data_IF_114510523311
#
_entry.id   IF_114510523311
#
_cell.length_a   1.000
_cell.length_b   1.000
_cell.length_c   1.000
_cell.angle_alpha   90.00
_cell.angle_beta   90.00
_cell.angle_gamma   90.00
#
_symmetry.space_group_name_H-M   'P 1'
#
loop_
_entity.id
_entity.type
_entity.pdbx_description
1 polymer ?
#
# COMPACT_ATOMS: atom_id res chain seq x y z
N UNK A 1 5.88 12.87 -4.73
CA UNK A 1 4.34 13.67 -4.46
C UNK A 1 4.61 13.85 -2.86
N UNK A 2 4.66 12.39 -1.86
CA UNK A 2 4.74 11.83 -1.17
C UNK A 2 5.68 12.84 0.16
N UNK A 3 7.40 12.08 -0.75
CA UNK A 3 8.41 12.70 0.19
C UNK A 3 8.38 14.16 0.44
N UNK A 4 8.38 15.62 -0.64
CA UNK A 4 7.84 16.77 -0.45
C UNK A 4 7.31 16.99 0.75
N UNK A 5 5.45 16.22 0.48
CA UNK A 5 4.72 16.31 1.43
C UNK A 5 5.08 16.00 3.06
N UNK A 6 6.05 14.75 2.96
CA UNK A 6 6.15 14.37 4.42
C UNK A 6 7.80 15.10 4.68
N UNK A 7 8.56 15.92 4.49
CA UNK A 7 9.55 17.07 4.15
C UNK A 7 8.74 17.98 5.18
N UNK A 8 7.55 18.80 4.22
CA UNK A 8 6.99 19.86 4.61
C UNK A 8 6.46 19.86 6.01
N UNK A 9 5.77 18.70 6.53
CA UNK A 9 4.79 18.64 7.32
C UNK A 9 5.93 17.95 8.65
N UNK A 10 6.94 17.44 8.44
CA UNK A 10 7.69 16.91 9.65
C UNK A 10 8.71 18.04 10.17
N UNK A 11 9.34 18.98 9.09
CA UNK A 11 9.99 20.17 9.04
C UNK A 11 8.46 21.94 9.62
N UNK A 12 7.50 21.36 9.72
CA UNK A 12 6.56 22.54 9.85
C UNK A 12 5.50 22.09 10.47
N UNK A 13 5.34 21.49 12.03
CA UNK A 13 4.10 21.19 13.01
C UNK A 13 2.87 22.20 12.71
N UNK A 14 3.49 23.06 12.86
CA UNK A 14 2.03 24.43 12.45
C UNK A 14 1.17 23.83 10.87
N UNK A 15 1.91 23.65 10.14
CA UNK A 15 0.99 23.02 9.13
C UNK A 15 0.84 22.14 8.78
N UNK A 16 1.06 21.40 9.53
CA UNK A 16 1.12 19.54 9.56
C UNK A 16 -0.35 19.90 10.81
N UNK A 17 -0.71 20.55 11.73
CA UNK A 17 -1.47 20.45 12.68
C UNK A 17 -3.03 21.25 11.95
N UNK A 18 -2.21 22.75 10.94
CA UNK A 18 -3.37 23.12 10.03
C UNK A 18 -4.32 22.03 8.98
N UNK A 19 -3.42 21.47 8.47
CA UNK A 19 -3.79 20.39 7.44
C UNK A 19 -4.96 19.31 8.48
N UNK A 20 -4.54 18.90 9.56
CA UNK A 20 -5.59 18.09 10.17
C UNK A 20 -6.50 18.69 10.63
N UNK A 21 -6.59 19.79 11.05
CA UNK A 21 -7.59 20.51 11.34
C UNK A 21 -8.97 20.92 10.26
N UNK A 22 -8.50 21.36 8.84
CA UNK A 22 -8.96 21.27 8.14
C UNK A 22 -9.65 19.90 7.53
N UNK A 23 -8.64 18.94 7.31
CA UNK A 23 -9.60 17.64 7.16
C UNK A 23 -10.43 17.45 7.99
N UNK A 24 -10.20 17.26 9.57
CA UNK A 24 -11.08 16.39 10.39
C UNK A 24 -11.83 17.50 11.05
N UNK A 25 -12.08 19.10 10.63
CA UNK A 25 -13.26 19.78 10.82
C UNK A 25 -13.39 20.26 12.26
N UNK A 26 -11.84 19.78 13.10
CA UNK A 26 -11.97 20.27 14.18
C UNK A 26 -10.66 20.83 14.38
N UNK A 27 -9.99 21.79 15.95
CA UNK A 27 -9.34 22.27 16.41
C UNK A 27 -8.42 21.10 17.00
N UNK A 28 -7.21 21.25 16.76
CA UNK A 28 -6.25 20.56 17.85
C UNK A 28 -5.52 21.25 18.53
N UNK A 29 -5.45 20.79 20.26
CA UNK A 29 -4.55 21.56 20.54
C UNK A 29 -2.99 21.64 20.63
N UNK A 30 -2.63 20.97 20.48
CA UNK A 30 -0.87 20.62 20.06
C UNK A 30 -0.80 19.59 19.48
N UNK A 31 0.66 19.52 18.45
CA UNK A 31 1.18 18.85 17.98
C UNK A 31 2.83 18.47 18.96
N UNK A 32 2.67 17.26 19.66
CA UNK A 32 3.55 16.96 20.70
C UNK A 32 5.30 16.50 19.64
N UNK A 33 4.81 15.85 18.37
CA UNK A 33 5.52 15.32 17.84
C UNK A 33 5.11 14.63 16.67
N UNK A 34 6.02 15.18 15.37
CA UNK A 34 5.74 14.77 14.25
C UNK A 34 7.08 13.76 13.26
N UNK A 35 6.96 13.09 13.11
CA UNK A 35 7.77 11.99 12.79
C UNK A 35 7.66 11.36 10.97
N UNK A 36 8.72 11.72 10.17
CA UNK A 36 8.72 11.02 8.54
C UNK A 36 9.37 9.74 8.81
N UNK A 37 8.64 9.45 7.42
CA UNK A 37 9.55 8.17 7.58
C UNK A 37 9.41 6.89 8.43
N UNK A 38 8.40 6.79 9.40
CA UNK A 38 9.17 5.84 10.52
C UNK A 38 8.73 4.31 9.98
N UNK A 39 9.87 3.85 10.47
CA UNK A 39 9.44 2.21 9.76
C UNK A 39 9.29 1.38 10.72
N UNK A 40 8.33 0.99 11.16
CA UNK A 40 8.04 0.40 12.49
C UNK A 40 8.22 -1.33 11.28
N UNK A 41 9.44 -2.24 12.25
CA UNK A 41 9.95 -3.72 11.75
C UNK A 41 9.27 -4.58 12.97
N UNK A 42 7.82 -5.25 13.15
CA UNK A 42 7.01 -5.74 13.38
C UNK A 42 7.66 -6.79 13.55
N UNK A 43 8.59 -7.96 12.48
CA UNK A 43 9.41 -8.96 13.21
C UNK A 43 9.98 -8.89 11.91
N UNK A 44 11.20 -10.40 12.25
CA UNK A 44 12.18 -10.40 11.18
C UNK A 44 11.38 -10.76 9.90
N UNK A 45 10.49 -11.25 9.64
CA UNK A 45 9.86 -11.77 8.65
C UNK A 45 8.56 -11.28 8.01
N UNK A 46 8.30 -10.10 8.69
CA UNK A 46 7.10 -9.52 8.55
C UNK A 46 7.63 -8.20 7.65
N UNK A 47 6.06 -7.77 7.25
CA UNK A 47 5.84 -6.65 5.82
C UNK A 47 6.40 -5.50 6.81
N UNK A 48 7.41 -5.12 6.59
CA UNK A 48 7.86 -3.31 7.40
C UNK A 48 6.76 -2.67 6.70
N UNK A 49 6.12 -1.28 7.62
CA UNK A 49 5.53 -0.31 6.91
C UNK A 49 6.40 0.92 7.13
N UNK A 50 6.27 1.58 6.45
CA UNK A 50 6.66 3.01 6.70
C UNK A 50 5.20 3.91 6.35
N UNK A 51 5.50 4.71 7.25
CA UNK A 51 4.46 5.74 7.47
C UNK A 51 4.69 7.23 6.97
N UNK A 52 4.07 7.71 6.09
CA UNK A 52 4.37 8.67 5.39
C UNK A 52 4.55 10.15 6.46
N UNK A 53 3.30 9.92 7.30
CA UNK A 53 3.69 11.39 8.29
C UNK A 53 2.67 10.79 9.91
N UNK A 54 3.66 10.46 10.88
CA UNK A 54 3.31 10.17 11.75
C UNK A 54 2.96 11.34 13.23
N UNK A 55 1.73 11.42 13.45
CA UNK A 55 1.97 12.56 14.39
C UNK A 55 1.20 12.13 15.80
N UNK A 56 1.77 12.41 17.04
CA UNK A 56 1.21 12.47 18.35
C UNK A 56 0.96 13.81 18.78
N UNK A 57 -1.18 14.20 19.69
CA UNK A 57 -0.98 15.17 19.71
C UNK A 57 -0.70 15.29 21.10
N UNK A 58 0.25 14.60 22.08
CA UNK A 58 1.31 14.85 23.22
C UNK A 58 -0.92 14.19 24.28
N UNK A 59 -2.15 13.82 24.02
CA UNK A 59 -2.99 13.21 24.23
C UNK A 59 -3.53 12.18 24.61
N UNK A 60 -4.58 12.03 23.72
CA UNK A 60 -4.63 10.64 23.48
C UNK A 60 -4.81 10.21 22.29
N UNK A 61 -4.73 10.79 21.01
CA UNK A 61 -4.93 10.42 19.82
C UNK A 61 -3.18 10.69 18.88
N UNK A 62 -2.88 9.35 17.88
CA UNK A 62 -2.13 10.00 16.55
C UNK A 62 -2.95 9.82 15.69
N UNK A 63 -2.39 10.55 14.81
CA UNK A 63 -2.58 10.03 13.03
C UNK A 63 -1.13 9.49 12.66
N UNK A 64 -1.50 8.47 11.61
CA UNK A 64 -1.17 8.63 10.05
C UNK A 64 -1.85 9.06 9.07
N UNK A 65 -0.68 10.34 8.39
CA UNK A 65 -1.28 10.58 7.21
C UNK A 65 -0.43 10.17 5.59
N UNK A 66 -1.30 9.77 5.20
CA UNK A 66 -0.51 9.05 3.58
C UNK A 66 -0.89 10.15 2.83
N UNK A 67 -0.29 10.48 2.04
CA UNK A 67 -0.42 10.86 0.33
C UNK A 67 -0.51 10.05 -0.70
N UNK A 68 -1.40 9.49 -1.22
CA UNK A 68 -1.51 8.61 -2.17
C UNK A 68 -1.77 8.91 -3.75
N UNK A 69 -1.29 9.37 -4.57
CA UNK A 69 -1.16 10.15 -6.31
C UNK A 69 -2.22 8.97 -6.95
N UNK A 70 -1.80 7.39 -6.56
CA UNK A 70 -2.63 6.36 -7.24
C UNK A 70 -3.29 5.64 -6.70
N UNK A 71 -4.61 5.15 -7.24
CA UNK A 71 -5.15 4.35 -7.03
C UNK A 71 -4.85 2.74 -6.57
N UNK A 72 -4.78 2.25 -5.61
CA UNK A 72 -4.40 1.09 -5.58
C UNK A 72 -5.21 0.18 -4.78
N UNK A 73 -5.90 -0.68 -5.56
CA UNK A 73 -7.39 -1.05 -4.96
C UNK A 73 -6.93 -1.61 -3.60
N UNK A 74 -5.86 -1.98 -2.77
CA UNK A 74 -6.03 -2.18 -1.38
C UNK A 74 -5.74 -0.95 -0.59
N UNK A 75 -5.94 -0.04 -0.47
CA UNK A 75 -6.08 0.83 0.09
C UNK A 75 -7.02 0.56 2.08
N UNK A 76 -8.11 0.04 1.76
CA UNK A 76 -8.89 -0.16 2.63
C UNK A 76 -7.91 -1.52 3.51
N UNK A 77 -7.17 -2.50 3.09
CA UNK A 77 -6.43 -3.10 3.61
C UNK A 77 -5.66 -2.36 4.19
N UNK A 78 -4.11 -1.76 3.93
CA UNK A 78 -3.56 -0.99 4.17
C UNK A 78 -4.07 -0.37 5.40
N UNK A 79 -5.13 0.08 5.62
CA UNK A 79 -5.71 0.90 6.84
C UNK A 79 -5.86 0.28 7.70
N UNK A 80 -6.21 -1.02 7.84
CA UNK A 80 -6.45 -1.89 9.07
C UNK A 80 -5.02 -2.22 9.20
N UNK A 81 -4.14 -2.74 8.45
CA UNK A 81 -2.93 -3.02 8.68
C UNK A 81 -1.95 -2.12 9.67
N UNK A 82 -1.99 -0.52 8.97
CA UNK A 82 -1.34 0.70 9.47
C UNK A 82 -2.23 0.41 11.12
N UNK A 83 -3.05 0.54 11.28
CA UNK A 83 -3.73 0.28 12.33
C UNK A 83 -2.81 -0.52 13.39
N UNK A 84 -3.41 -1.53 13.36
CA UNK A 84 -2.36 -2.59 13.94
C UNK A 84 -1.16 -2.29 14.34
N UNK A 85 -0.33 -1.69 13.44
CA UNK A 85 0.91 -1.35 13.63
C UNK A 85 1.42 -0.37 14.78
N UNK A 86 0.44 1.04 14.43
CA UNK A 86 0.49 1.81 15.10
C UNK A 86 0.27 1.09 16.61
N UNK A 87 -0.76 0.50 16.56
CA UNK A 87 -1.04 -0.20 18.49
C UNK A 87 -0.12 -0.89 18.93
N UNK A 88 0.87 -1.72 17.84
CA UNK A 88 2.01 -2.51 18.47
C UNK A 88 2.95 -1.80 18.65
N UNK A 89 2.87 -0.21 18.05
CA UNK A 89 3.83 0.37 18.68
C UNK A 89 3.74 1.36 19.87
N UNK A 90 2.34 1.67 20.27
CA UNK A 90 1.89 2.33 21.11
C UNK A 90 2.08 1.95 22.69
N UNK A 91 2.03 0.19 22.48
CA UNK A 91 1.46 -0.56 23.88
C UNK A 91 2.92 -1.24 24.25
N UNK A 92 3.44 -1.44 25.87
CA UNK A 92 4.39 -1.95 26.14
C UNK A 92 4.14 -3.59 26.51
N UNK A 93 4.65 -4.53 26.62
CA UNK A 93 4.44 -5.77 26.95
C UNK A 93 4.36 -6.04 28.69
N UNK A 94 2.87 -5.96 29.24
CA UNK A 94 2.33 -6.14 30.19
C UNK A 94 1.44 -4.47 30.92
N UNK A 95 1.18 -3.99 29.71
CA UNK A 95 0.74 -2.63 30.10
C UNK A 95 -1.01 -2.83 29.64
N UNK A 96 -1.67 -2.22 30.43
CA UNK A 96 -3.20 -2.17 30.18
C UNK A 96 -3.70 -1.65 28.97
N UNK A 97 -4.54 -2.40 28.69
CA UNK A 97 -5.41 -1.96 26.97
C UNK A 97 -5.99 -0.67 27.12
N UNK A 98 -6.15 -0.05 28.52
CA UNK A 98 -6.80 1.60 28.65
C UNK A 98 -5.77 2.41 28.17
N UNK A 99 -4.51 2.01 27.98
CA UNK A 99 -3.00 3.12 27.46
C UNK A 99 -2.79 3.23 26.23
N UNK A 100 -3.79 2.84 25.21
CA UNK A 100 -3.68 2.65 23.68
C UNK A 100 -4.37 4.05 23.64
N UNK A 101 -3.91 4.62 22.81
CA UNK A 101 -4.57 5.62 22.56
C UNK A 101 -5.51 5.89 21.30
N UNK A 102 -6.47 6.82 21.03
CA UNK A 102 -6.75 7.15 19.33
C UNK A 102 -6.17 6.76 18.40
N UNK A 103 -6.69 5.92 17.90
CA UNK A 103 -5.62 6.35 16.32
C UNK A 103 -6.49 6.23 15.15
N UNK A 104 -5.88 7.62 14.31
CA UNK A 104 -6.51 7.78 12.68
C UNK A 104 -5.75 7.22 11.68
N UNK A 105 -6.09 6.82 10.84
CA UNK A 105 -5.24 6.59 9.32
C UNK A 105 -5.86 7.47 8.54
N UNK A 106 -5.13 8.71 8.25
CA UNK A 106 -5.83 9.43 6.69
C UNK A 106 -5.03 9.57 5.97
N UNK A 107 -5.87 8.85 4.45
CA UNK A 107 -5.44 9.07 3.32
C UNK A 107 -5.67 9.89 2.57
N UNK A 108 -4.77 10.92 2.15
CA UNK A 108 -4.52 12.34 1.43
C UNK A 108 -4.80 11.54 0.15
N UNK A 109 -6.22 11.46 -1.00
CA UNK A 109 -6.03 10.94 -2.22
C UNK A 109 -6.37 11.74 -3.56
N UNK A 110 -5.56 11.95 -4.39
CA UNK A 110 -5.58 12.44 -6.29
C UNK A 110 -6.73 12.33 -6.68
N UNK A 111 -7.55 10.89 -5.94
CA UNK A 111 -8.42 10.43 -7.14
C UNK A 111 -9.70 9.80 -5.82
N UNK A 112 -11.06 9.60 -6.43
CA UNK A 112 -11.99 9.15 -5.65
C UNK A 112 -12.09 7.27 -5.36
N UNK A 113 -11.13 6.60 -4.60
CA UNK A 113 -11.24 5.77 -4.03
C UNK A 113 -12.31 4.96 -4.12
N UNK A 114 -13.54 4.94 -3.65
CA UNK A 114 -14.92 4.89 -3.59
C UNK A 114 -15.85 5.51 -4.70
N UNK A 115 -16.07 6.39 -4.93
CA UNK A 115 -16.59 6.42 -6.52
C UNK A 115 -18.21 7.22 -6.43
N UNK A 116 -17.89 7.65 -4.57
CA UNK A 116 -19.43 8.71 -4.30
C UNK A 116 -19.67 10.25 -4.31
N UNK A 117 -18.28 10.73 -4.85
CA UNK A 117 -17.84 12.12 -5.21
C UNK A 117 -17.87 12.66 -3.65
N UNK A 118 -17.62 12.21 -2.62
CA UNK A 118 -17.76 12.65 -1.46
C UNK A 118 -16.58 13.13 -1.30
N UNK A 119 -16.15 14.54 -0.68
CA UNK A 119 -14.74 14.99 -0.38
C UNK A 119 -13.62 14.80 0.89
N UNK A 120 -14.83 13.76 1.71
CA UNK A 120 -14.26 12.87 2.64
C UNK A 120 -15.09 12.08 3.21
N UNK A 121 -14.11 10.48 3.13
CA UNK A 121 -14.99 9.50 3.66
C UNK A 121 -14.51 9.17 5.49
N UNK A 122 -15.28 9.29 6.45
CA UNK A 122 -14.71 9.23 7.67
C UNK A 122 -15.47 7.56 7.61
N UNK A 123 -14.36 6.15 8.15
CA UNK A 123 -15.25 4.84 8.95
C UNK A 123 -14.68 5.00 10.33
N UNK A 124 -15.80 4.65 11.18
CA UNK A 124 -15.68 4.13 12.24
C UNK A 124 -16.20 2.22 12.54
N UNK A 125 -16.00 2.02 13.65
CA UNK A 125 -16.51 0.84 13.99
C UNK A 125 -17.99 0.72 14.35
N UNK A 126 -19.01 0.22 14.14
CA UNK A 126 -20.29 0.19 14.36
C UNK A 126 -21.39 -1.00 14.50
N UNK A 127 -22.08 -1.06 15.32
CA UNK A 127 -22.84 -2.19 15.31
C UNK A 127 -23.62 -2.40 14.18
N UNK A 128 -23.67 -3.91 13.50
CA UNK A 128 -24.67 -4.07 12.24
C UNK A 128 -25.90 -4.15 12.45
N UNK A 129 -25.94 -4.46 13.59
CA UNK A 129 -27.81 -4.54 14.31
C UNK A 129 -28.21 -3.11 14.23
N UNK A 130 -27.62 -1.91 15.41
CA UNK A 130 -27.73 -0.77 15.93
C UNK A 130 -26.79 0.17 15.05
N UNK A 131 -27.07 0.98 13.76
CA UNK A 131 -25.88 1.59 13.09
C UNK A 131 -26.00 2.73 14.03
N UNK A 132 -26.58 3.19 15.03
CA UNK A 132 -26.15 4.32 15.73
C UNK A 132 -25.27 4.48 16.84
N UNK A 133 -25.11 2.88 17.36
CA UNK A 133 -24.09 2.33 18.45
C UNK A 133 -22.94 2.12 17.32
N UNK A 134 -21.67 2.92 18.34
CA UNK A 134 -20.19 3.27 17.75
C UNK A 134 -20.08 1.95 18.84
N UNK A 135 -18.43 1.05 18.16
CA UNK A 135 -17.53 0.47 19.17
C UNK A 135 -17.08 0.64 20.38
N UNK A 136 -16.89 2.14 20.13
CA UNK A 136 -16.08 2.96 20.96
C UNK A 136 -14.21 2.86 21.25
N UNK A 137 -13.99 2.11 20.19
CA UNK A 137 -12.35 1.02 20.02
C UNK A 137 -11.57 2.30 19.84
N UNK A 138 -11.32 3.81 19.13
CA UNK A 138 -10.97 5.25 19.50
C UNK A 138 -10.24 4.63 17.90
N UNK A 139 -10.57 3.97 17.19
CA UNK A 139 -10.52 4.03 15.67
C UNK A 139 -10.50 4.36 14.70
N UNK A 140 -10.24 5.06 13.90
CA UNK A 140 -11.08 5.62 12.67
C UNK A 140 -10.28 5.74 11.72
N UNK A 141 -10.76 5.84 10.45
CA UNK A 141 -10.40 5.57 8.99
C UNK A 141 -10.62 6.96 8.28
N UNK A 142 -10.03 7.48 7.47
CA UNK A 142 -10.49 8.88 7.07
C UNK A 142 -9.46 8.82 5.65
N UNK A 143 -10.65 8.77 4.40
CA UNK A 143 -10.02 9.15 3.43
C UNK A 143 -10.83 10.33 2.75
N UNK A 144 -9.51 11.18 2.53
CA UNK A 144 -9.82 12.95 1.80
C UNK A 144 -9.84 12.60 0.04
N UNK A 145 -10.77 12.62 -0.52
CA UNK A 145 -11.00 12.83 -2.19
C UNK A 145 -10.65 14.42 -2.53
N UNK A 146 -9.73 14.33 -2.93
CA UNK A 146 -8.99 15.49 -4.12
C UNK A 146 -10.00 16.17 -4.60
N UNK A 147 -10.75 15.21 -5.71
CA UNK A 147 -11.47 15.60 -6.52
C UNK A 147 -13.79 15.61 -5.90
N UNK A 148 -13.64 15.33 -4.71
CA UNK A 148 -14.86 15.35 -4.23
C UNK A 148 -15.86 16.66 -4.26
N UNK A 149 -17.08 16.90 -4.42
CA UNK A 149 -17.93 18.03 -4.20
C UNK A 149 -17.61 18.80 -3.23
N UNK A 150 -16.53 19.66 -3.45
CA UNK A 150 -16.51 21.30 -2.59
C UNK A 150 -17.75 21.83 -2.13
N UNK A 151 -18.59 22.17 -2.38
CA UNK A 151 -19.90 22.54 -2.12
C UNK A 151 -20.02 23.65 -0.52
N UNK A 152 -20.02 22.37 0.15
CA UNK A 152 -19.96 22.81 1.77
C UNK A 152 -19.18 22.88 2.13
N UNK A 153 -17.54 22.72 1.70
CA UNK A 153 -16.64 22.97 2.68
C UNK A 153 -16.24 24.49 3.40
N UNK A 154 -15.30 24.23 3.89
CA UNK A 154 -14.54 25.75 4.20
C UNK A 154 -13.89 25.90 3.19
N UNK A 155 -13.62 27.61 3.28
CA UNK A 155 -13.06 27.92 2.72
C UNK A 155 -11.72 27.14 2.34
N UNK A 156 -10.62 27.12 3.54
CA UNK A 156 -9.34 26.65 3.63
C UNK A 156 -9.45 25.67 3.19
N UNK A 157 -10.18 24.38 3.38
CA UNK A 157 -10.61 23.05 2.86
C UNK A 157 -10.72 22.93 1.19
N UNK A 158 -11.68 23.64 0.72
CA UNK A 158 -12.00 23.72 -0.91
C UNK A 158 -10.78 24.33 -1.38
N UNK A 159 -9.62 25.24 -0.86
CA UNK A 159 -8.62 25.40 -1.65
C UNK A 159 -7.76 24.66 -1.36
N UNK A 160 -7.76 24.20 0.03
CA UNK A 160 -6.56 22.84 0.10
C UNK A 160 -6.78 21.53 -1.43
N UNK A 161 -8.04 21.22 -1.02
CA UNK A 161 -8.31 20.31 -2.46
C UNK A 161 -7.95 20.60 -3.53
N UNK A 162 -8.16 21.83 -3.81
CA UNK A 162 -7.68 22.76 -5.35
C UNK A 162 -6.15 22.44 -5.65
N UNK A 163 -5.50 23.15 -4.41
CA UNK A 163 -4.29 22.39 -4.74
C UNK A 163 -3.57 21.29 -4.85
N UNK A 164 -4.14 20.47 -4.15
CA UNK A 164 -3.94 19.21 -4.12
C UNK A 164 -4.14 18.78 -5.85
N UNK A 165 -5.23 19.38 -6.26
CA UNK A 165 -4.99 18.89 -7.92
C UNK A 165 -4.42 19.60 -8.66
N UNK A 166 -3.89 20.49 -8.14
CA UNK A 166 -3.34 21.39 -9.26
C UNK A 166 -3.45 22.68 -10.08
N UNK A 167 -4.80 22.95 -9.40
CA UNK A 167 -5.19 24.19 -9.43
C UNK A 167 -4.70 25.01 -8.89
N UNK A 168 -4.67 26.83 -9.47
CA UNK A 168 -4.07 27.64 -9.46
C UNK A 168 -4.90 28.40 -8.20
N UNK A 169 -4.84 28.45 -6.87
CA UNK A 169 -5.70 29.20 -5.41
C UNK A 169 -4.91 30.49 -5.17
N UNK A 170 -6.00 31.75 -5.44
CA UNK A 170 -5.66 32.58 -5.43
C UNK A 170 -6.19 33.23 -3.95
N UNK A 171 -5.84 34.52 -3.48
CA UNK A 171 -6.09 35.11 -2.01
C UNK A 171 -6.29 33.98 -0.46
N UNK A 172 -6.04 32.31 -0.69
CA UNK A 172 -5.81 31.74 0.48
C UNK A 172 -4.67 31.43 1.06
N UNK A 173 -4.67 32.60 2.48
CA UNK A 173 -3.22 32.36 3.54
C UNK A 173 -2.89 31.26 3.76
N UNK A 174 -3.72 29.97 3.69
CA UNK A 174 -3.19 28.36 4.07
C UNK A 174 -2.44 27.73 2.85
N UNK A 175 -3.00 28.25 1.86
CA UNK A 175 -2.56 27.61 0.52
C UNK A 175 -1.07 28.30 0.16
N UNK A 176 -1.42 29.55 0.43
CA UNK A 176 0.00 30.72 0.28
C UNK A 176 1.23 30.11 1.46
N UNK A 177 0.82 30.16 2.20
CA UNK A 177 1.87 29.51 3.06
C UNK A 177 2.25 27.59 2.69
N UNK A 178 1.78 27.08 2.45
CA UNK A 178 2.13 25.44 1.79
C UNK A 178 2.77 25.86 0.67
N UNK A 179 2.51 27.14 -0.23
CA UNK A 179 3.22 26.72 -1.71
C UNK A 179 4.57 27.80 -1.34
N UNK A 180 5.10 28.02 -0.39
CA UNK A 180 5.76 28.91 0.24
C UNK A 180 6.98 27.79 0.46
N UNK A 181 6.35 27.16 1.55
CA UNK A 181 6.90 26.32 1.91
C UNK A 181 7.43 24.81 0.93
N UNK A 182 6.60 24.51 0.20
CA UNK A 182 7.07 23.75 -1.05
C UNK A 182 8.15 24.35 -2.27
N UNK A 183 8.09 25.88 -2.15
CA UNK A 183 9.05 26.60 -3.06
C UNK A 183 10.49 26.48 -2.24
N UNK A 184 10.42 26.52 -0.67
CA UNK A 184 11.89 26.51 0.36
C UNK A 184 12.05 25.39 0.32
N UNK A 185 11.20 24.17 -0.08
CA UNK A 185 11.77 22.84 0.47
C UNK A 185 12.53 22.47 -1.10
N UNK A 186 11.86 22.71 -2.04
CA UNK A 186 12.40 22.58 -3.31
C UNK A 186 13.80 23.08 -3.54
N UNK A 187 13.98 24.39 -2.95
CA UNK A 187 15.56 25.20 -2.77
C UNK A 187 16.50 24.26 -2.03
N UNK A 188 16.00 23.59 -1.15
CA UNK A 188 16.62 22.74 -0.33
C UNK A 188 17.65 21.70 -0.89
N UNK A 189 19.15 22.17 -1.12
CA UNK A 189 20.06 20.99 -1.52
C UNK A 189 19.64 19.60 -1.15
N UNK A 190 19.93 19.67 -0.12
CA UNK A 190 20.42 18.58 1.14
C UNK A 190 18.91 17.13 0.91
N UNK A 191 17.52 18.09 0.21
CA UNK A 191 16.64 17.46 0.63
C UNK A 191 16.60 16.60 -1.18
N UNK A 192 16.85 17.75 -1.98
CA UNK A 192 17.39 17.28 -3.10
C UNK A 192 17.90 16.09 -3.43
N UNK A 193 19.34 16.36 -3.10
CA UNK A 193 20.49 15.30 -2.99
C UNK A 193 19.74 13.96 -2.20
N UNK A 194 18.65 13.49 -1.23
CA UNK A 194 18.16 12.71 -0.56
C UNK A 194 17.05 11.99 -1.45
N UNK A 195 16.44 12.87 -2.13
CA UNK A 195 15.26 12.44 -3.10
C UNK A 195 15.82 12.14 -4.13
N UNK A 196 17.17 12.27 -4.63
CA UNK A 196 18.04 11.80 -5.63
C UNK A 196 18.12 10.45 -5.20
N UNK A 197 19.14 10.26 -3.99
CA UNK A 197 19.61 8.74 -3.67
C UNK A 197 18.50 8.06 -3.47
N UNK A 198 16.89 8.52 -3.30
CA UNK A 198 15.86 7.42 -2.86
C UNK A 198 15.18 7.25 -4.61
N UNK A 199 15.00 7.50 -4.77
CA UNK A 199 14.96 7.45 -6.72
C UNK A 199 16.40 6.58 -7.33
N UNK A 200 17.14 6.77 -7.09
CA UNK A 200 17.98 5.54 -7.79
C UNK A 200 18.17 4.39 -6.66
N UNK A 201 17.37 4.22 -5.46
CA UNK A 201 17.36 2.81 -4.75
C UNK A 201 15.99 2.20 -5.58
N UNK A 202 15.45 3.09 -5.78
CA UNK A 202 13.90 2.77 -5.88
C UNK A 202 14.02 1.98 -7.53
N UNK A 203 15.09 2.94 -8.53
CA UNK A 203 15.06 2.11 -9.90
C UNK A 203 15.94 1.20 -9.64
N UNK A 204 16.40 0.85 -8.96
CA UNK A 204 17.84 -0.04 -8.67
C UNK A 204 16.73 -1.09 -8.57
N UNK A 205 16.31 -1.07 -7.10
CA UNK A 205 14.90 -2.27 -6.88
C UNK A 205 13.93 -2.32 -7.59
N UNK A 206 12.91 -1.75 -8.60
CA UNK A 206 12.21 -2.34 -10.15
C UNK A 206 12.68 -3.15 -11.01
N UNK A 207 14.69 -2.43 -11.00
CA UNK A 207 15.47 -3.42 -12.04
C UNK A 207 15.48 -4.96 -11.53
N UNK A 208 15.72 -4.93 -10.73
CA UNK A 208 16.26 -6.05 -10.21
C UNK A 208 14.83 -7.05 -9.78
N UNK A 209 13.88 -6.57 -9.23
CA UNK A 209 12.37 -7.30 -9.35
C UNK A 209 11.85 -7.68 -10.92
N UNK A 210 12.31 -6.75 -11.61
CA UNK A 210 11.63 -7.01 -12.86
C UNK A 210 12.73 -8.19 -13.47
N UNK A 211 13.77 -8.02 -13.25
CA UNK A 211 15.20 -8.89 -13.74
C UNK A 211 14.92 -10.40 -13.08
N UNK A 212 14.53 -10.84 -11.83
CA UNK A 212 13.13 -11.64 -11.19
C UNK A 212 12.63 -12.05 -11.42
N UNK A 213 11.33 -11.48 -11.71
CA UNK A 213 10.45 -11.98 -12.25
C UNK A 213 10.16 -12.10 -13.85
N UNK A 214 11.43 -11.72 -14.76
CA UNK A 214 11.41 -11.88 -15.81
C UNK A 214 11.91 -13.75 -15.89
N UNK A 215 12.62 -13.72 -15.13
CA UNK A 215 13.89 -15.01 -14.79
C UNK A 215 12.94 -16.01 -14.62
N UNK A 216 11.90 -16.25 -13.36
CA UNK A 216 10.64 -17.06 -12.97
C UNK A 216 10.02 -17.06 -14.27
N UNK A 217 9.29 -16.25 -14.73
CA UNK A 217 8.52 -16.40 -15.89
C UNK A 217 8.91 -17.21 -17.14
N UNK A 218 9.90 -17.43 -17.52
CA UNK A 218 10.81 -17.95 -18.34
C UNK A 218 10.83 -19.67 -17.68
N UNK A 219 11.23 -19.63 -16.40
CA UNK A 219 11.31 -21.06 -15.94
C UNK A 219 9.99 -21.61 -15.99
N UNK A 220 8.84 -20.84 -15.15
CA UNK A 220 7.59 -21.07 -15.21
C UNK A 220 7.11 -21.74 -16.40
N UNK A 221 7.36 -21.16 -17.63
CA UNK A 221 6.92 -20.93 -19.16
C UNK A 221 7.47 -22.61 -19.76
N UNK A 222 8.73 -22.12 -19.41
CA UNK A 222 9.50 -23.85 -19.91
C UNK A 222 9.19 -25.13 -19.34
N UNK A 223 9.01 -25.41 -17.77
CA UNK A 223 8.42 -26.26 -17.32
C UNK A 223 6.85 -26.14 -18.02
N UNK A 224 6.03 -25.50 -17.56
CA UNK A 224 4.61 -26.01 -18.33
C UNK A 224 4.59 -26.44 -19.93
N UNK A 225 5.52 -25.63 -20.78
CA UNK A 225 5.71 -26.46 -22.41
C UNK A 225 6.38 -27.66 -21.97
N UNK A 226 7.08 -28.43 -21.12
CA UNK A 226 7.93 -29.12 -21.33
C UNK A 226 6.68 -30.34 -20.62
N UNK A 227 5.31 -29.99 -19.54
CA UNK A 227 4.42 -30.83 -19.30
C UNK A 227 3.59 -31.06 -20.59
N UNK A 228 3.05 -29.51 -20.92
CA UNK A 228 2.76 -30.09 -22.02
C UNK A 228 2.97 -31.14 -23.49
N UNK A 229 4.14 -30.75 -23.62
CA UNK A 229 4.65 -31.78 -24.46
C UNK A 229 4.48 -33.31 -24.17
N UNK A 230 5.36 -33.26 -23.08
CA UNK A 230 5.20 -34.76 -22.09
C UNK A 230 4.05 -35.49 -22.33
N UNK A 231 2.69 -35.01 -21.83
CA UNK A 231 1.38 -34.95 -22.09
C UNK A 231 1.03 -35.43 -23.13
N UNK A 232 1.13 -34.64 -24.13
CA UNK A 232 1.00 -34.86 -25.77
C UNK A 232 1.49 -36.14 -26.40
N UNK A 233 3.04 -36.21 -26.05
CA UNK A 233 3.50 -37.10 -26.48
C UNK A 233 3.29 -39.10 -25.84
N UNK A 234 2.16 -39.08 -24.88
CA UNK A 234 2.41 -39.66 -23.92
C UNK A 234 0.38 -40.21 -24.43
N UNK A 235 -0.52 -39.23 -24.76
CA UNK A 235 -1.89 -38.92 -25.49
C UNK A 235 -1.68 -40.09 -26.80
N UNK A 236 -0.81 -39.30 -28.05
CA UNK A 236 -0.49 -39.41 -28.93
C UNK A 236 -0.10 -40.92 -28.84
N UNK A 237 0.72 -41.21 -28.15
CA UNK A 237 1.68 -42.33 -28.49
C UNK A 237 0.65 -43.53 -28.03
N UNK A 238 -0.51 -43.65 -26.99
CA UNK A 238 -1.27 -44.74 -26.57
C UNK A 238 -2.38 -44.40 -27.45
N UNK A 239 -2.88 -43.61 -28.30
CA UNK A 239 -3.24 -43.80 -29.36
C UNK A 239 -2.98 -44.50 -30.69
N UNK A 240 -1.71 -43.97 -30.92
CA UNK A 240 -0.83 -45.09 -31.81
C UNK A 240 -0.67 -46.37 -31.19
N UNK A 241 -0.81 -47.11 -30.48
CA UNK A 241 -1.21 -48.22 -29.76
C UNK A 241 0.62 -48.39 -29.14
N UNK A 242 1.58 -48.21 -29.00
CA UNK A 242 2.30 -47.80 -27.92
C UNK A 242 2.53 -48.24 -27.03
N UNK A 243 3.41 -48.95 -26.41
CA UNK A 243 3.49 -50.00 -24.90
C UNK A 243 3.99 -48.09 -24.00
N UNK A 244 3.58 -48.89 -22.96
CA UNK A 244 3.88 -47.87 -21.67
C UNK A 244 5.61 -47.51 -21.31
N UNK A 245 6.29 -48.75 -21.69
CA UNK A 245 7.16 -49.30 -21.72
C UNK A 245 8.38 -47.94 -22.99
N UNK A 246 7.44 -48.60 -24.68
CA UNK A 246 8.17 -47.87 -25.22
C UNK A 246 8.07 -46.03 -24.86
N UNK A 247 6.66 -45.67 -24.60
CA UNK A 247 6.87 -44.25 -23.99
C UNK A 247 7.99 -43.77 -22.89
N UNK A 248 7.78 -44.72 -21.66
CA UNK A 248 8.61 -44.39 -20.99
C UNK A 248 10.26 -44.08 -21.15
N UNK A 249 10.53 -44.75 -22.46
CA UNK A 249 12.08 -44.65 -22.79
C UNK A 249 11.97 -43.70 -23.85
N UNK A 250 10.93 -43.35 -24.67
CA UNK A 250 11.09 -42.14 -25.42
C UNK A 250 10.92 -41.06 -24.64
N UNK A 251 10.34 -40.73 -22.96
CA UNK A 251 10.13 -39.75 -22.59
C UNK A 251 12.41 -39.12 -22.10
N UNK A 252 12.33 -40.41 -21.60
CA UNK A 252 14.07 -40.34 -20.92
C UNK A 252 14.67 -40.04 -22.06
N UNK A 253 14.92 -40.53 -23.52
CA UNK A 253 15.71 -39.83 -24.22
C UNK A 253 15.26 -38.43 -24.71
N UNK A 254 13.93 -38.22 -24.80
CA UNK A 254 13.40 -36.90 -25.81
C UNK A 254 13.69 -35.69 -24.54
N UNK A 255 13.31 -36.26 -23.41
CA UNK A 255 12.88 -35.04 -22.12
C UNK A 255 14.28 -34.74 -21.13
N UNK A 256 14.60 -36.02 -21.42
CA UNK A 256 16.12 -36.09 -20.78
C UNK A 256 15.79 -36.37 -19.06
N UNK A 257 14.70 -36.96 -18.59
CA UNK A 257 13.80 -36.79 -17.33
C UNK A 257 14.44 -38.62 -16.71
N UNK A 258 14.27 -38.67 -15.72
CA UNK A 258 14.71 -40.03 -15.12
C UNK A 258 14.00 -40.97 -15.38
N UNK A 259 14.51 -42.49 -14.77
CA UNK A 259 13.87 -43.12 -15.31
C UNK A 259 12.23 -43.58 -14.57
N UNK A 260 12.56 -42.97 -13.09
CA UNK A 260 11.39 -42.78 -12.51
C UNK A 260 10.54 -42.04 -12.42
N UNK A 261 11.19 -40.71 -12.95
CA UNK A 261 9.98 -39.50 -13.13
C UNK A 261 9.26 -40.03 -15.11
N UNK A 262 9.70 -40.56 -15.78
CA UNK A 262 9.15 -40.89 -17.20
C UNK A 262 8.19 -41.67 -16.96
N UNK A 263 8.22 -42.96 -15.62
CA UNK A 263 6.96 -44.01 -15.20
C UNK A 263 5.89 -43.13 -14.52
N UNK A 264 6.29 -42.10 -13.90
CA UNK A 264 5.44 -41.04 -12.98
C UNK A 264 4.79 -40.72 -14.08
N UNK A 265 5.31 -39.88 -15.32
CA UNK A 265 4.60 -39.33 -16.41
C UNK A 265 3.69 -39.90 -16.84
N UNK A 266 4.16 -41.19 -17.38
CA UNK A 266 3.51 -42.28 -18.26
C UNK A 266 2.02 -42.63 -17.47
N UNK A 267 2.47 -43.50 -15.84
CA UNK A 267 1.24 -43.38 -15.28
C UNK A 267 0.20 -42.32 -15.17
N UNK A 268 0.70 -40.98 -14.88
CA UNK A 268 -0.69 -40.02 -14.50
C UNK A 268 -1.34 -39.64 -15.59
N UNK A 269 -0.33 -39.46 -16.95
CA UNK A 269 -1.04 -39.19 -18.52
C UNK A 269 -1.90 -40.18 -19.09
N UNK A 270 -1.45 -40.97 -18.70
CA UNK A 270 -2.24 -42.88 -19.21
C UNK A 270 -3.46 -43.00 -19.19
N UNK A 271 -4.60 -42.57 -20.45
CA UNK A 271 -6.04 -42.83 -20.22
C UNK A 271 -6.28 -44.02 -20.14
N UNK A 272 -6.96 -44.64 -18.95
CA UNK A 272 -7.60 -46.20 -18.94
C UNK A 272 -8.92 -46.18 -19.69
N UNK A 273 -8.94 -46.36 -20.81
CA UNK A 273 -10.18 -46.92 -21.20
C UNK A 273 -11.59 -47.47 -20.05
N UNK A 274 -12.36 -46.28 -19.78
CA UNK A 274 -13.10 -47.00 -19.13
C UNK A 274 -14.48 -47.33 -20.08
#
# INVERSE_FOLDING_TARGET
MSFMFCKIMENNPDVCQKVLEIILGKRIKEISFVSMESTIDIKWNGKSVRLDVYVDDGKDTIYDIEMQARDNDNLPMRTRYYQSVLDLNQIEKGADYDELKNNMVIFICTFDHFGKGLPVYTFSNRCKEALELELGDGTNKVFVNAKGNTKNLSEDFRAFLQYLNGEIVEDNSFVSTLENEVEAARNKEEWRVEYMSLMVEFRERYKEGKEDGFAEGISVGVSREMENGIRILIETGQEDGKSKEELVNRLVDKYSLSLEEAQTNVQLYWKTNN
#
